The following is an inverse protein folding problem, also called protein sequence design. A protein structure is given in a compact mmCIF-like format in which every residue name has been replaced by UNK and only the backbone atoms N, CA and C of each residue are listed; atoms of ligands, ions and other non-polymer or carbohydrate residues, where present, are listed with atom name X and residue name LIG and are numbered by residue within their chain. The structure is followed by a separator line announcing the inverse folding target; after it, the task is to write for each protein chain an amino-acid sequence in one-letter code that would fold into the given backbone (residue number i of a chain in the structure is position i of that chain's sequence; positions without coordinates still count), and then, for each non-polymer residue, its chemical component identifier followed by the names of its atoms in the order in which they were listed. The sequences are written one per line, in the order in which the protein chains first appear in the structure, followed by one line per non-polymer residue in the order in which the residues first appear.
data_IF_132802423318
#
_entry.id   IF_132802423318
#
_cell.length_a   1.000
_cell.length_b   1.000
_cell.length_c   1.000
_cell.angle_alpha   90.00
_cell.angle_beta   90.00
_cell.angle_gamma   90.00
#
_symmetry.space_group_name_H-M   'P 1'
#
loop_
_entity.id
_entity.type
_entity.pdbx_description
1 polymer ?
#
# COMPACT_ATOMS: atom_id res chain seq x y z
N UNK A 1 2.32 -24.07 6.10
CA UNK A 1 1.53 -24.31 7.09
C UNK A 1 0.50 -24.05 5.94
N UNK A 2 -0.44 -25.86 5.80
CA UNK A 2 -1.82 -25.72 4.52
C UNK A 2 -2.48 -25.08 5.56
N UNK A 3 -3.32 -24.06 4.72
CA UNK A 3 -4.35 -23.23 4.88
C UNK A 3 -5.93 -23.96 4.40
N UNK A 4 -5.79 -24.95 4.90
CA UNK A 4 -6.93 -25.94 4.56
C UNK A 4 -7.34 -26.60 5.66
N UNK A 5 -8.47 -26.82 5.73
CA UNK A 5 -9.99 -27.36 6.04
C UNK A 5 -10.25 -28.37 6.07
N UNK A 6 -11.42 -28.93 6.23
CA UNK A 6 -12.90 -30.52 5.86
C UNK A 6 -13.18 -29.50 4.70
N UNK A 7 -13.38 -27.99 4.81
CA UNK A 7 -14.69 -26.93 4.35
C UNK A 7 -13.86 -26.58 2.92
N UNK A 8 -11.92 -26.63 3.11
CA UNK A 8 -11.55 -26.37 1.84
C UNK A 8 -11.08 -25.16 1.77
N UNK A 9 -10.53 -24.49 1.39
CA UNK A 9 -9.25 -23.39 1.64
C UNK A 9 -9.50 -22.30 2.32
N UNK A 10 -8.59 -22.12 3.37
CA UNK A 10 -8.85 -20.75 4.37
C UNK A 10 -8.72 -19.14 3.54
N UNK A 11 -9.73 -18.61 3.70
CA UNK A 11 -10.26 -17.03 2.94
C UNK A 11 -9.32 -16.36 3.98
N UNK A 12 -8.99 -14.71 3.22
CA UNK A 12 -8.06 -14.25 3.82
C UNK A 12 -9.08 -13.16 3.87
N UNK A 13 -9.21 -12.89 5.58
CA UNK A 13 -9.52 -11.98 5.84
C UNK A 13 -9.07 -10.42 6.81
N UNK A 14 -8.02 -10.38 6.54
CA UNK A 14 -7.51 -9.17 7.10
C UNK A 14 -5.93 -9.37 7.07
N UNK A 15 -5.46 -7.96 7.37
CA UNK A 15 -4.27 -7.95 8.29
C UNK A 15 -3.92 -7.02 9.62
N UNK A 16 -3.81 -7.47 10.21
CA UNK A 16 -2.99 -6.74 11.75
C UNK A 16 -1.83 -6.64 11.81
N UNK A 17 -1.26 -4.91 11.48
CA UNK A 17 0.12 -4.71 11.36
C UNK A 17 0.74 -4.88 12.87
N UNK A 18 -0.57 -4.20 14.04
CA UNK A 18 0.39 -3.99 14.90
C UNK A 18 0.47 -5.41 15.43
N UNK A 19 0.35 -6.51 15.28
CA UNK A 19 0.14 -8.08 15.37
C UNK A 19 1.00 -8.43 14.10
N UNK A 20 1.59 -8.12 13.56
CA UNK A 20 2.35 -8.69 12.69
C UNK A 20 1.89 -9.95 11.77
N UNK A 21 0.47 -10.20 11.55
CA UNK A 21 -0.23 -11.23 11.52
C UNK A 21 -0.82 -10.83 10.46
N UNK A 22 -1.65 -12.00 9.65
CA UNK A 22 -3.10 -12.13 8.52
C UNK A 22 -4.07 -13.08 9.13
N UNK A 23 -5.04 -12.47 9.59
CA UNK A 23 -6.30 -13.25 9.78
C UNK A 23 -6.95 -14.31 8.02
N UNK A 24 -7.12 -15.32 8.75
CA UNK A 24 -7.52 -16.37 7.64
C UNK A 24 -9.52 -16.87 8.60
N UNK A 25 -9.99 -17.30 7.48
CA UNK A 25 -11.33 -17.84 8.02
C UNK A 25 -11.65 -18.93 7.45
N UNK A 26 -12.42 -19.91 7.86
CA UNK A 26 -12.56 -20.80 7.52
C UNK A 26 -14.02 -20.57 6.01
N UNK A 27 -14.08 -21.24 5.00
CA UNK A 27 -15.16 -20.83 4.31
C UNK A 27 -16.05 -20.77 4.64
N UNK A 28 -16.56 -21.79 5.08
CA UNK A 28 -18.29 -22.10 5.38
C UNK A 28 -18.36 -21.39 7.16
N UNK A 29 -17.23 -21.67 7.68
CA UNK A 29 -17.26 -21.10 9.01
C UNK A 29 -17.82 -22.33 10.15
N UNK A 30 -17.86 -23.52 9.50
CA UNK A 30 -18.54 -24.68 10.27
C UNK A 30 -16.60 -24.76 11.18
N UNK A 31 -15.81 -24.23 11.28
CA UNK A 31 -14.77 -24.96 12.12
C UNK A 31 -14.73 -24.02 13.50
N UNK A 32 -13.70 -24.85 14.71
CA UNK A 32 -13.61 -24.08 15.61
C UNK A 32 -12.19 -24.13 15.89
N UNK A 33 -11.59 -22.77 16.19
CA UNK A 33 -11.94 -21.36 15.36
C UNK A 33 -12.46 -21.44 14.30
N UNK A 34 -13.54 -20.54 14.00
CA UNK A 34 -13.46 -20.35 12.84
C UNK A 34 -12.63 -19.46 11.86
N UNK A 35 -11.57 -18.59 12.99
CA UNK A 35 -10.89 -18.05 12.37
C UNK A 35 -9.36 -18.46 13.03
N UNK A 36 -8.32 -17.87 12.68
CA UNK A 36 -7.20 -18.29 12.84
C UNK A 36 -5.81 -16.88 12.70
N UNK A 37 -5.18 -16.21 13.45
CA UNK A 37 -4.24 -15.42 13.16
C UNK A 37 -2.72 -16.48 12.39
N UNK A 38 -2.06 -16.13 11.53
CA UNK A 38 -0.81 -16.73 11.02
C UNK A 38 0.15 -15.23 11.06
N UNK A 39 1.21 -15.48 11.53
CA UNK A 39 2.51 -14.68 11.78
C UNK A 39 2.70 -14.32 10.09
N UNK A 40 3.20 -13.22 9.67
CA UNK A 40 3.48 -12.67 8.98
C UNK A 40 4.85 -12.75 8.75
N UNK A 41 5.27 -12.98 7.33
CA UNK A 41 6.73 -13.23 7.27
C UNK A 41 7.32 -13.02 5.52
N UNK A 42 8.52 -13.33 5.51
CA UNK A 42 9.01 -12.92 3.82
C UNK A 42 8.54 -13.25 2.84
N UNK A 43 8.02 -14.74 3.18
CA UNK A 43 7.23 -15.61 2.34
C UNK A 43 6.12 -15.30 2.40
N UNK A 44 5.39 -14.73 3.32
CA UNK A 44 4.29 -15.16 3.98
C UNK A 44 3.65 -13.72 4.23
N UNK A 45 3.60 -12.56 3.56
CA UNK A 45 3.70 -11.11 3.49
C UNK A 45 2.09 -11.06 4.23
N UNK A 46 2.12 -9.53 4.77
CA UNK A 46 0.41 -8.94 5.45
C UNK A 46 -0.28 -9.09 5.09
N UNK A 47 -0.11 -9.13 3.27
CA UNK A 47 -1.35 -9.06 1.89
C UNK A 47 -0.58 -10.02 1.04
N UNK A 48 -1.05 -11.28 1.48
CA UNK A 48 -0.65 -12.65 0.25
C UNK A 48 -0.50 -12.45 -0.79
N UNK A 49 -0.12 -12.63 -1.42
CA UNK A 49 0.56 -12.45 -3.16
C UNK A 49 -1.07 -13.07 -4.17
N UNK A 50 -1.35 -13.79 -3.63
CA UNK A 50 -2.54 -15.20 -4.36
C UNK A 50 -3.80 -14.41 -3.47
N UNK A 51 -3.88 -13.07 -3.04
CA UNK A 51 -5.07 -12.97 -2.56
C UNK A 51 -5.73 -11.38 -3.52
N UNK A 52 -6.94 -11.85 -3.92
CA UNK A 52 -7.27 -10.39 -4.65
C UNK A 52 -7.35 -8.80 -4.37
N UNK A 53 -6.92 -8.95 -2.79
CA UNK A 53 -6.35 -7.63 -2.29
C UNK A 53 -5.00 -7.26 -2.94
N UNK A 54 -3.90 -8.73 -2.62
CA UNK A 54 -2.55 -7.90 -3.99
C UNK A 54 -2.82 -7.82 -5.12
N UNK A 55 -3.96 -8.16 -6.01
CA UNK A 55 -3.90 -7.92 -7.19
C UNK A 55 -4.41 -6.16 -7.47
N UNK A 56 -5.50 -6.53 -6.53
CA UNK A 56 -6.07 -5.28 -6.85
C UNK A 56 -5.04 -3.79 -6.31
N UNK A 57 -4.10 -4.20 -5.37
CA UNK A 57 -3.18 -2.67 -5.19
C UNK A 57 -2.12 -2.72 -6.47
N UNK A 58 -1.55 -4.36 -6.71
CA UNK A 58 -0.32 -4.69 -7.65
C UNK A 58 -1.33 -3.53 -8.59
N UNK A 59 -1.88 -4.23 -9.40
CA UNK A 59 -2.59 -3.35 -10.71
C UNK A 59 -2.65 -1.68 -10.24
N UNK A 60 -2.45 -1.29 -9.15
CA UNK A 60 -2.59 0.15 -9.17
C UNK A 60 -0.72 0.43 -8.72
N UNK A 61 -0.04 0.00 -8.79
CA UNK A 61 1.58 0.33 -8.91
C UNK A 61 1.88 1.21 -9.75
N UNK A 62 1.30 1.28 -10.83
CA UNK A 62 1.68 1.80 -12.13
C UNK A 62 1.41 3.32 -11.67
N UNK A 63 0.16 3.64 -10.99
CA UNK A 63 -0.24 5.40 -10.89
C UNK A 63 1.28 6.06 -9.87
N UNK A 64 1.71 5.00 -8.79
CA UNK A 64 2.96 4.95 -8.08
C UNK A 64 4.28 5.54 -8.71
N UNK A 65 4.34 4.57 -9.49
CA UNK A 65 5.39 4.70 -10.17
C UNK A 65 5.23 5.91 -11.50
N UNK A 66 4.42 6.48 -12.54
CA UNK A 66 4.05 7.51 -12.95
C UNK A 66 4.14 8.76 -11.89
N UNK A 67 3.55 8.73 -10.51
CA UNK A 67 4.28 9.87 -9.97
C UNK A 67 5.36 10.02 -9.45
N UNK A 68 5.87 9.11 -8.88
CA UNK A 68 7.82 9.12 -9.00
C UNK A 68 8.57 9.63 -10.36
N UNK A 69 7.98 9.15 -11.11
CA UNK A 69 8.69 9.91 -12.51
C UNK A 69 8.25 11.14 -12.72
N UNK A 70 7.16 11.63 -12.83
CA UNK A 70 6.94 13.23 -12.30
C UNK A 70 7.59 14.20 -11.16
N UNK A 71 7.49 13.22 -10.22
CA UNK A 71 8.47 13.63 -9.34
C UNK A 71 10.03 14.29 -9.60
N UNK A 72 10.64 12.72 -10.08
CA UNK A 72 11.77 13.03 -10.52
C UNK A 72 12.50 13.98 -11.49
N UNK A 73 11.42 13.72 -12.72
CA UNK A 73 11.85 14.95 -14.01
C UNK A 73 10.50 16.02 -14.14
N UNK A 74 9.49 16.32 -13.13
CA UNK A 74 9.11 17.79 -13.79
C UNK A 74 9.11 18.77 -12.30
N UNK A 75 9.66 18.32 -11.49
CA UNK A 75 9.98 18.48 -9.80
C UNK A 75 11.08 18.76 -10.13
N UNK A 76 11.65 17.98 -10.73
CA UNK A 76 13.24 18.28 -10.56
C UNK A 76 14.22 18.19 -9.03
N UNK A 77 13.91 17.03 -8.86
CA UNK A 77 14.88 16.14 -7.78
C UNK A 77 15.94 15.60 -7.91
N UNK A 78 15.53 15.25 -9.27
CA UNK A 78 16.96 13.94 -10.18
C UNK A 78 18.15 15.33 -10.76
N UNK A 79 17.96 16.58 -11.17
CA UNK A 79 19.21 17.15 -11.37
C UNK A 79 19.53 18.30 -10.23
N UNK A 80 19.06 18.21 -9.02
CA UNK A 80 19.61 18.58 -7.70
C UNK A 80 20.88 18.43 -7.49
N UNK A 81 21.64 19.41 -7.24
CA UNK A 81 23.52 19.33 -7.19
C UNK A 81 23.59 20.09 -5.72
N UNK A 82 22.63 19.42 -4.72
CA UNK A 82 23.14 20.38 -2.90
C UNK A 82 24.24 19.24 -2.75
N UNK A 83 25.36 20.18 -2.07
CA UNK A 83 25.45 19.30 -1.06
C UNK A 83 25.13 18.75 0.63
N UNK A 84 25.55 17.90 0.86
CA UNK A 84 24.79 17.63 2.42
C UNK A 84 23.22 17.14 1.89
N UNK A 85 23.24 16.22 2.95
CA UNK A 85 21.95 14.67 3.15
C UNK A 85 20.83 15.73 3.52
N UNK A 86 21.26 16.70 4.82
CA UNK A 86 20.01 17.75 5.13
C UNK A 86 19.46 18.00 4.35
N UNK A 87 20.27 19.27 3.67
CA UNK A 87 19.86 20.50 2.73
C UNK A 87 18.93 19.16 1.16
N UNK A 88 19.42 18.24 1.34
CA UNK A 88 18.93 17.31 -0.07
C UNK A 88 17.43 16.89 0.59
N UNK A 89 17.49 16.76 1.88
CA UNK A 89 15.57 15.77 2.47
C UNK A 89 14.96 17.20 2.75
N UNK A 90 15.80 18.31 2.84
CA UNK A 90 14.86 19.96 3.21
C UNK A 90 14.47 20.16 1.93
N UNK A 91 15.15 19.63 0.55
CA UNK A 91 14.42 19.94 -0.43
C UNK A 91 13.44 19.44 -1.09
N UNK A 92 13.60 18.12 -0.98
CA UNK A 92 12.88 16.71 -1.36
C UNK A 92 11.32 16.93 -0.67
N UNK A 93 11.11 17.18 0.61
CA UNK A 93 10.57 17.70 1.67
C UNK A 93 9.82 18.39 0.96
N UNK A 94 10.07 19.74 1.06
CA UNK A 94 9.45 20.91 0.61
C UNK A 94 8.85 20.82 -1.25
N UNK A 95 9.60 20.50 -1.97
CA UNK A 95 8.94 19.97 -3.19
C UNK A 95 7.76 18.78 -2.99
N UNK A 96 8.11 18.01 -2.42
CA UNK A 96 6.41 17.15 -2.45
C UNK A 96 5.27 17.94 -1.44
N UNK A 97 5.75 18.91 -0.76
CA UNK A 97 4.43 19.66 0.18
C UNK A 97 3.78 20.57 -0.86
N UNK A 98 4.90 21.23 -1.93
CA UNK A 98 4.12 22.44 -2.63
C UNK A 98 3.27 21.34 -4.07
N UNK A 99 3.46 20.41 -4.16
CA UNK A 99 3.13 19.19 -4.97
C UNK A 99 1.85 19.02 -4.76
N UNK A 100 1.84 18.66 -3.21
CA UNK A 100 0.63 18.22 -2.36
C UNK A 100 -0.44 19.24 -2.43
N UNK A 101 0.06 20.81 -2.05
CA UNK A 101 -0.51 22.09 -2.11
C UNK A 101 -1.55 22.12 -3.74
N UNK A 102 -0.42 22.15 -5.23
CA UNK A 102 -1.08 22.42 -6.32
C UNK A 102 -2.10 21.27 -6.14
N UNK A 103 -1.66 19.87 -5.71
CA UNK A 103 -2.73 18.81 -6.04
C UNK A 103 -3.99 19.29 -5.09
N UNK A 104 -3.83 20.24 -3.54
CA UNK A 104 -4.86 20.14 -2.88
C UNK A 104 -5.62 21.65 -3.96
N UNK A 105 -4.92 22.60 -4.13
CA UNK A 105 -5.63 23.76 -4.77
C UNK A 105 -6.66 23.41 -6.27
N UNK A 106 -6.07 22.51 -6.62
CA UNK A 106 -6.60 21.72 -8.00
C UNK A 106 -7.93 21.17 -7.71
N UNK A 107 -7.43 20.40 -6.83
CA UNK A 107 -9.23 19.66 -6.01
C UNK A 107 -10.35 19.84 -5.64
N UNK A 108 -9.86 21.38 -5.33
CA UNK A 108 -11.10 22.55 -4.82
C UNK A 108 -11.60 23.22 -5.65
N UNK A 109 -10.67 23.44 -6.44
CA UNK A 109 -10.80 24.40 -7.88
C UNK A 109 -12.30 23.18 -8.57
N UNK A 110 -12.48 21.87 -8.66
CA UNK A 110 -13.38 20.94 -9.30
C UNK A 110 -14.54 21.38 -8.39
N UNK A 111 -15.40 22.07 -9.14
CA UNK A 111 -16.96 22.46 -8.61
C UNK A 111 -17.36 21.54 -7.91
N UNK A 112 -18.32 21.37 -6.92
CA UNK A 112 -18.83 20.14 -6.34
C UNK A 112 -20.16 19.50 -7.47
N UNK A 113 -20.25 18.60 -8.19
CA UNK A 113 -21.25 18.07 -8.58
C UNK A 113 -22.86 18.28 -7.63
N UNK A 114 -23.59 18.81 -8.23
CA UNK A 114 -24.82 19.01 -7.30
C UNK A 114 -25.37 17.95 -7.08
#
# INVERSE_FOLDING_TARGET
MTRICEHGQWTFAGAGYSRKATKWRCPTGGCKPASRWIKADRAHPLIPRETPRFTALYRRRAAVEREFGRLKNEWAPSPLRVRGLDRVRLHADLTIVAKLACGLARARAVPLAA
#
